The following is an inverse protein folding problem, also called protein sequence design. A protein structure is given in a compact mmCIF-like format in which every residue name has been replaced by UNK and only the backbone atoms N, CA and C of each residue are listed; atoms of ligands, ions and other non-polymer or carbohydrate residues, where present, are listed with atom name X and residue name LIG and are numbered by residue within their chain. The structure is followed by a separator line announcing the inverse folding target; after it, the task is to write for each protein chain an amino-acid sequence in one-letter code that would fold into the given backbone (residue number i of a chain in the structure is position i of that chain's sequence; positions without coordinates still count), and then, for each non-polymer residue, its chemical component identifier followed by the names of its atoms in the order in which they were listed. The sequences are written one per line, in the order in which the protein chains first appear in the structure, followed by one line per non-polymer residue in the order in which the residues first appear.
data_IF_701542965805
#
_entry.id   IF_701542965805
#
_cell.length_a   1.000
_cell.length_b   1.000
_cell.length_c   1.000
_cell.angle_alpha   90.00
_cell.angle_beta   90.00
_cell.angle_gamma   90.00
#
_symmetry.space_group_name_H-M   'P 1'
#
loop_
_entity.id
_entity.type
_entity.pdbx_description
1 polymer ?
#
# COMPACT_ATOMS: atom_id res chain seq x y z
N UNK A 1 19.72 -15.33 0.71
CA UNK A 1 19.71 -14.75 1.55
C UNK A 1 18.66 -14.54 2.19
N UNK A 2 18.36 -14.50 3.56
CA UNK A 2 16.82 -13.83 4.03
C UNK A 2 15.71 -12.93 3.27
N UNK A 3 14.69 -13.90 3.27
CA UNK A 3 13.80 -13.09 2.92
C UNK A 3 13.82 -11.62 3.66
N UNK A 4 13.81 -10.20 2.86
CA UNK A 4 13.43 -8.68 3.78
C UNK A 4 12.36 -9.06 4.24
N UNK A 5 11.95 -8.39 5.39
CA UNK A 5 10.75 -8.42 6.15
C UNK A 5 10.22 -7.29 5.93
N UNK A 6 9.19 -6.88 4.85
CA UNK A 6 8.52 -5.72 4.63
C UNK A 6 7.75 -5.30 5.28
N UNK A 7 7.55 -6.22 6.53
CA UNK A 7 6.67 -4.88 8.43
C UNK A 7 7.64 -4.20 8.97
N UNK A 8 9.04 -5.08 8.58
CA UNK A 8 9.50 -3.81 9.66
C UNK A 8 11.33 -3.35 9.33
N UNK A 9 11.62 -3.40 7.58
CA UNK A 9 12.33 -3.28 7.34
C UNK A 9 12.15 -1.90 7.04
N UNK A 10 12.97 -0.75 6.87
CA UNK A 10 13.12 0.29 6.06
C UNK A 10 12.32 0.48 4.58
N UNK A 11 11.43 1.76 4.94
CA UNK A 11 10.74 2.42 3.84
C UNK A 11 11.11 2.84 3.62
N UNK A 12 11.42 3.06 2.08
CA UNK A 12 12.92 4.36 1.86
C UNK A 12 11.79 4.83 0.15
N UNK A 13 11.40 6.50 0.42
CA UNK A 13 10.62 6.99 -0.91
C UNK A 13 11.48 7.08 -1.81
N UNK A 14 11.38 6.44 -2.51
CA UNK A 14 12.36 6.65 -4.37
C UNK A 14 11.58 7.69 -4.87
N UNK A 15 10.03 8.26 -5.06
CA UNK A 15 9.78 9.03 -5.72
C UNK A 15 7.99 8.96 -5.50
N UNK A 16 7.27 10.06 -6.00
CA UNK A 16 5.86 9.95 -6.23
C UNK A 16 5.58 10.00 -7.28
N UNK A 17 4.72 9.70 -7.63
CA UNK A 17 3.76 9.27 -8.91
C UNK A 17 2.44 10.34 -8.95
N UNK A 18 3.06 10.96 -9.63
CA UNK A 18 1.98 12.22 -9.89
C UNK A 18 1.06 12.29 -10.73
N UNK A 19 0.69 11.38 -11.69
CA UNK A 19 -0.16 10.45 -12.18
C UNK A 19 -1.31 10.17 -11.78
N UNK A 20 -1.25 9.61 -10.08
CA UNK A 20 -2.36 8.89 -9.46
C UNK A 20 -2.93 10.11 -9.05
N UNK A 21 -4.43 9.46 -8.87
CA UNK A 21 -5.58 9.84 -7.90
C UNK A 21 -5.55 10.36 -6.38
N UNK A 22 -4.75 9.63 -5.92
CA UNK A 22 -4.55 9.79 -4.60
C UNK A 22 -3.49 9.71 -4.60
N UNK A 23 -2.50 9.98 -2.93
CA UNK A 23 -1.21 10.02 -3.00
C UNK A 23 -0.66 8.95 -3.14
N UNK A 24 0.37 8.79 -4.05
CA UNK A 24 1.14 6.95 -4.21
C UNK A 24 2.78 7.48 -4.36
N UNK A 25 3.08 6.67 -4.31
CA UNK A 25 4.75 6.46 -4.10
C UNK A 25 5.17 5.52 -4.65
N UNK A 26 6.46 5.33 -5.00
CA UNK A 26 7.05 4.16 -5.61
C UNK A 26 8.41 4.10 -4.51
N UNK A 27 8.54 3.23 -3.67
CA UNK A 27 9.80 2.96 -2.45
C UNK A 27 9.74 1.78 -2.36
N UNK A 28 11.58 1.55 -1.90
CA UNK A 28 12.15 0.32 -1.70
C UNK A 28 11.86 -0.15 -0.27
N UNK A 29 12.01 -1.32 0.11
CA UNK A 29 12.04 -2.30 1.25
C UNK A 29 13.48 -3.35 1.21
N UNK A 30 14.47 -2.91 1.48
CA UNK A 30 15.76 -3.59 0.78
C UNK A 30 15.10 -3.77 -0.58
N UNK A 31 15.67 -5.12 -1.36
CA UNK A 31 15.75 -5.04 -2.89
C UNK A 31 14.34 -5.11 -3.30
N UNK A 32 13.41 -4.81 -2.29
CA UNK A 32 11.39 -5.43 -3.12
C UNK A 32 11.50 -3.71 -3.10
N UNK A 33 10.84 -3.79 -4.45
CA UNK A 33 10.15 -2.71 -5.06
C UNK A 33 8.68 -2.91 -4.27
N UNK A 34 8.23 -1.59 -3.60
CA UNK A 34 6.96 -1.25 -3.37
C UNK A 34 6.09 -0.07 -3.60
N UNK A 35 4.78 0.15 -3.67
CA UNK A 35 3.72 1.08 -4.22
C UNK A 35 3.54 1.45 -2.22
N UNK A 36 3.52 2.80 -1.89
CA UNK A 36 3.02 2.95 -0.78
C UNK A 36 2.07 3.85 -1.13
N UNK A 37 0.67 3.58 -0.51
CA UNK A 37 -0.13 4.85 -0.50
C UNK A 37 -0.74 4.87 1.07
N UNK A 38 -0.73 6.23 1.72
CA UNK A 38 -0.96 6.36 3.02
C UNK A 38 -1.84 7.36 2.96
N UNK A 39 -2.84 6.65 4.15
CA UNK A 39 -4.11 6.99 4.48
C UNK A 39 -4.50 8.42 4.67
N UNK A 40 -3.91 9.37 4.72
CA UNK A 40 -3.30 10.72 5.33
C UNK A 40 -3.61 11.21 3.55
N UNK A 41 -3.43 10.45 2.94
CA UNK A 41 -3.61 11.18 1.08
C UNK A 41 -4.36 10.67 0.15
N UNK A 42 -5.68 9.93 1.12
CA UNK A 42 -6.46 9.79 0.68
C UNK A 42 -7.38 10.67 -0.13
N UNK A 43 -7.98 10.90 -1.31
CA UNK A 43 -9.08 11.59 -1.67
C UNK A 43 -10.60 11.19 -1.26
N UNK A 44 -11.33 11.52 -0.69
CA UNK A 44 -12.30 10.84 -0.06
C UNK A 44 -13.25 10.74 -1.27
N UNK A 45 -13.76 9.59 -1.17
CA UNK A 45 -15.26 8.70 -1.99
C UNK A 45 -16.59 9.32 -1.56
N UNK A 46 -17.63 10.28 -2.15
CA UNK A 46 -18.44 10.41 -1.89
C UNK A 46 -19.49 9.37 -1.13
N UNK A 47 -19.21 7.98 -1.18
CA UNK A 47 -20.27 7.34 -1.08
C UNK A 47 -19.32 5.99 0.17
N UNK A 48 -18.31 6.54 0.71
CA UNK A 48 -17.92 5.75 1.56
C UNK A 48 -17.37 6.75 2.82
N UNK A 49 -17.00 5.75 4.05
CA UNK A 49 -16.18 7.03 5.14
C UNK A 49 -14.86 7.40 4.57
N UNK A 50 -14.58 8.55 4.79
CA UNK A 50 -12.99 9.14 5.03
C UNK A 50 -12.08 7.76 5.61
N UNK A 51 -10.81 7.52 5.44
CA UNK A 51 -9.87 7.18 5.76
C UNK A 51 -9.63 5.64 5.42
N UNK A 52 -10.62 5.05 4.50
CA UNK A 52 -11.13 3.43 4.60
C UNK A 52 -10.27 2.64 3.14
N UNK A 53 -9.84 3.64 2.06
CA UNK A 53 -9.12 3.16 1.12
C UNK A 53 -7.92 2.15 1.09
N UNK A 54 -7.19 2.51 1.99
CA UNK A 54 -6.04 1.53 2.44
C UNK A 54 -6.60 0.24 2.63
N UNK A 55 -7.31 0.12 3.89
CA UNK A 55 -7.95 -0.98 4.11
C UNK A 55 -8.68 -1.74 3.02
N UNK A 56 -9.78 -0.98 2.21
CA UNK A 56 -9.53 -1.67 0.47
C UNK A 56 -9.00 -2.33 -0.05
N UNK A 57 -7.60 -2.15 -0.14
CA UNK A 57 -6.87 -2.61 -0.87
C UNK A 57 -6.33 -4.30 -0.25
N UNK A 58 -6.18 -3.80 1.36
CA UNK A 58 -5.99 -5.16 1.85
C UNK A 58 -7.14 -6.16 1.78
N UNK A 59 -8.07 -5.47 1.70
CA UNK A 59 -9.34 -6.66 1.86
C UNK A 59 -9.55 -7.19 0.70
N UNK A 60 -9.63 -6.41 -0.42
CA UNK A 60 -9.34 -7.04 -2.04
C UNK A 60 -8.31 -7.97 -2.13
N UNK A 61 -6.59 -7.38 -1.33
CA UNK A 61 -5.72 -9.04 -1.34
C UNK A 61 -6.44 -9.96 -1.15
N UNK A 62 -7.14 -10.14 0.56
CA UNK A 62 -7.39 -10.96 1.36
C UNK A 62 -8.28 -11.37 0.37
N UNK A 63 -9.52 -11.23 -0.34
CA UNK A 63 -10.37 -11.72 -0.99
C UNK A 63 -9.71 -12.63 -1.83
N UNK A 64 -8.84 -12.25 -2.84
CA UNK A 64 -8.02 -12.60 -4.04
C UNK A 64 -7.07 -14.12 -3.14
N UNK A 65 -6.67 -13.73 -2.10
CA UNK A 65 -5.84 -14.99 -1.34
C UNK A 65 -7.16 -15.91 -1.06
N UNK A 66 -7.96 -15.29 -0.29
CA UNK A 66 -9.15 -16.60 -0.15
C UNK A 66 -9.75 -17.72 -1.36
N UNK A 67 -9.90 -16.92 -2.03
CA UNK A 67 -10.35 -17.71 -3.18
C UNK A 67 -9.65 -18.10 -4.29
N UNK A 68 -8.08 -18.28 -4.54
CA UNK A 68 -7.11 -18.49 -5.08
C UNK A 68 -7.34 -17.91 -6.52
N UNK A 69 -7.45 -16.27 -6.46
CA UNK A 69 -7.84 -15.75 -7.86
C UNK A 69 -6.32 -15.46 -8.32
N UNK A 70 -5.58 -14.84 -7.10
CA UNK A 70 -4.07 -14.22 -7.63
C UNK A 70 -4.02 -13.18 -8.46
N UNK A 71 -5.14 -12.14 -8.24
CA UNK A 71 -5.45 -11.30 -9.14
C UNK A 71 -4.91 -10.24 -8.51
N UNK A 72 -5.01 -9.92 -7.19
CA UNK A 72 -4.77 -8.51 -6.29
C UNK A 72 -2.80 -8.77 -6.47
N UNK A 73 -2.49 -8.03 -6.23
CA UNK A 73 -1.05 -8.08 -5.94
C UNK A 73 -1.40 -8.15 -3.92
N UNK A 74 0.18 -8.46 -3.44
CA UNK A 74 0.39 -8.86 -1.97
C UNK A 74 -0.30 -6.92 -1.40
N UNK A 75 -0.68 -7.12 -0.39
CA UNK A 75 -1.27 -5.54 0.32
C UNK A 75 -1.47 -5.69 1.44
N UNK A 76 -0.48 -4.80 1.96
CA UNK A 76 -0.64 -5.13 3.81
C UNK A 76 -0.47 -3.99 4.34
N UNK A 77 -0.75 -3.34 5.54
CA UNK A 77 -1.34 -1.91 6.56
C UNK A 77 0.22 -1.68 7.67
N UNK A 78 0.89 -0.85 7.01
CA UNK A 78 2.10 -0.64 8.23
C UNK A 78 2.21 0.83 7.83
N UNK A 79 2.60 1.70 9.13
CA UNK A 79 3.06 3.37 8.87
C UNK A 79 4.23 3.21 8.28
N UNK A 80 4.27 4.44 7.39
CA UNK A 80 5.25 4.67 6.56
C UNK A 80 5.62 6.29 6.55
N UNK A 81 6.84 7.16 5.88
CA UNK A 81 7.14 8.26 6.49
C UNK A 81 6.03 9.41 6.10
N UNK A 82 5.07 9.36 5.54
CA UNK A 82 4.12 10.40 4.97
C UNK A 82 2.41 10.11 5.83
N UNK A 83 3.10 9.03 7.06
CA UNK A 83 1.35 8.33 8.06
C UNK A 83 1.06 7.13 7.68
N UNK A 84 0.34 7.04 8.86
CA UNK A 84 -0.25 5.85 8.58
C UNK A 84 -1.31 5.26 6.85
#
# INVERSE_FOLDING_TARGET
MPATDLVTAELTITGRITTASNATFLDSIGDEVVVYKPITGESPLWDFPHGTLAHREVAAYLVSQTFGWDVVPHSWLRDGPMGP
#
